data_IF_621740934679
#
_entry.id   IF_621740934679
#
_cell.length_a   1.000
_cell.length_b   1.000
_cell.length_c   1.000
_cell.angle_alpha   90.00
_cell.angle_beta   90.00
_cell.angle_gamma   90.00
#
_symmetry.space_group_name_H-M   'P 1'
#
loop_
_entity.id
_entity.type
_entity.pdbx_description
1 polymer ?
#
# COMPACT_ATOMS: atom_id res chain seq x y z
N UNK A 1 24.21 8.19 26.60
CA UNK A 1 24.70 8.94 25.59
C UNK A 1 24.98 7.92 24.30
N UNK A 2 23.78 7.31 23.94
CA UNK A 2 23.92 6.28 22.62
C UNK A 2 24.35 6.85 21.20
N UNK A 3 25.60 7.03 21.26
CA UNK A 3 25.57 7.26 19.70
C UNK A 3 26.02 6.45 18.62
N UNK A 4 25.34 5.42 18.86
CA UNK A 4 24.99 4.26 17.88
C UNK A 4 23.37 4.72 17.21
N UNK A 5 22.30 4.78 18.14
CA UNK A 5 21.66 5.35 17.70
C UNK A 5 21.23 6.13 16.64
N UNK A 6 22.37 7.58 17.10
CA UNK A 6 21.94 8.57 16.42
C UNK A 6 22.59 8.55 15.42
N UNK A 7 24.26 7.93 14.83
CA UNK A 7 24.43 7.84 13.63
C UNK A 7 23.65 7.04 12.84
N UNK A 8 22.85 5.92 13.18
CA UNK A 8 21.55 5.56 12.36
C UNK A 8 20.31 6.30 12.00
N UNK A 9 20.01 6.85 12.39
CA UNK A 9 18.58 8.27 12.65
C UNK A 9 19.33 8.96 11.40
N UNK A 10 20.64 9.60 11.81
CA UNK A 10 21.30 10.06 11.14
C UNK A 10 20.89 9.91 9.00
N UNK A 11 22.05 8.52 8.96
CA UNK A 11 21.64 7.65 7.95
C UNK A 11 20.19 7.60 7.59
N UNK A 12 19.31 7.25 7.97
CA UNK A 12 18.27 7.17 7.86
C UNK A 12 17.28 8.31 7.43
N UNK A 13 17.94 9.31 7.81
CA UNK A 13 17.60 10.79 7.70
C UNK A 13 18.11 10.64 6.17
N UNK A 14 19.31 11.31 5.88
CA UNK A 14 19.66 11.45 4.74
C UNK A 14 19.35 10.35 3.69
N UNK A 15 18.89 9.09 3.54
CA UNK A 15 18.10 8.05 2.32
C UNK A 15 17.20 8.65 2.37
N UNK A 16 16.48 8.69 3.29
CA UNK A 16 14.78 8.95 2.92
C UNK A 16 15.16 10.41 2.40
N UNK A 17 15.90 11.50 2.60
CA UNK A 17 16.57 12.83 1.19
C UNK A 17 16.90 12.55 0.21
N UNK A 18 17.74 11.35 0.43
CA UNK A 18 18.04 10.95 -1.37
C UNK A 18 17.17 9.90 -2.03
N UNK A 19 16.11 9.54 -1.52
CA UNK A 19 15.32 8.37 -1.78
C UNK A 19 16.01 6.81 -2.00
N UNK A 20 17.15 6.63 -1.10
CA UNK A 20 17.52 5.16 -1.43
C UNK A 20 16.72 4.38 -0.46
N UNK A 21 15.88 3.87 -0.99
CA UNK A 21 15.15 2.54 -0.54
C UNK A 21 15.97 1.20 0.46
N UNK A 22 16.79 1.46 -0.44
CA UNK A 22 17.84 0.08 -0.03
C UNK A 22 18.14 0.41 1.83
N UNK A 23 19.35 1.46 1.78
CA UNK A 23 19.59 1.82 3.31
C UNK A 23 19.04 1.61 4.21
N UNK A 24 17.15 2.47 3.47
CA UNK A 24 16.24 2.56 4.60
C UNK A 24 16.17 1.51 5.38
N UNK A 25 15.90 0.37 4.23
CA UNK A 25 15.77 -1.37 4.60
C UNK A 25 16.62 -2.12 5.65
N UNK A 26 17.91 -1.81 5.00
CA UNK A 26 19.35 -2.07 5.93
C UNK A 26 19.07 -1.59 7.39
N UNK A 27 18.95 0.09 7.24
CA UNK A 27 19.45 0.36 8.75
C UNK A 27 17.83 -0.20 9.64
N UNK A 28 16.40 0.20 9.30
CA UNK A 28 15.72 -0.45 9.79
C UNK A 28 15.46 -2.15 10.87
N UNK A 29 16.36 -2.36 9.75
CA UNK A 29 16.64 -3.71 10.64
C UNK A 29 17.58 -3.91 11.93
N UNK A 30 18.63 -2.85 12.13
CA UNK A 30 19.38 -2.30 12.96
C UNK A 30 18.53 -1.55 13.78
N UNK A 31 17.76 -0.92 13.55
CA UNK A 31 16.57 -0.19 14.75
C UNK A 31 15.93 -0.78 15.68
N UNK A 32 15.37 -2.02 14.92
CA UNK A 32 14.81 -3.15 15.78
C UNK A 32 15.27 -3.43 16.60
N UNK A 33 16.32 -4.10 16.32
CA UNK A 33 17.47 -4.93 17.54
C UNK A 33 17.78 -4.19 17.94
N UNK A 34 17.89 -2.83 17.93
CA UNK A 34 18.72 -1.99 19.09
C UNK A 34 17.37 -0.35 20.45
N UNK A 35 16.33 -1.26 19.67
CA UNK A 35 15.37 -0.16 20.28
C UNK A 35 14.96 -1.03 21.43
N UNK A 36 15.31 0.03 22.98
CA UNK A 36 14.91 0.19 24.05
C UNK A 36 14.82 1.49 24.64
N UNK A 37 14.24 2.55 23.48
CA UNK A 37 13.77 3.62 23.68
C UNK A 37 12.52 3.67 22.44
N UNK A 38 11.26 4.10 22.99
CA UNK A 38 10.30 3.91 22.86
C UNK A 38 10.03 4.79 21.64
N UNK A 39 10.70 6.00 21.70
CA UNK A 39 10.92 7.04 20.27
C UNK A 39 11.29 6.72 19.48
N UNK A 40 12.23 5.69 19.08
CA UNK A 40 12.83 4.56 18.18
C UNK A 40 12.18 3.57 17.60
N UNK A 41 11.26 2.94 18.41
CA UNK A 41 9.94 2.44 18.74
C UNK A 41 9.32 3.00 17.06
N UNK A 42 8.56 4.04 17.72
CA UNK A 42 7.65 4.64 16.73
C UNK A 42 8.49 4.62 15.37
N UNK A 43 9.67 5.66 15.34
CA UNK A 43 10.23 5.63 14.24
C UNK A 43 9.91 4.70 13.38
N UNK A 44 10.95 3.41 13.55
CA UNK A 44 10.80 1.96 12.99
C UNK A 44 9.25 1.79 12.58
N UNK A 45 8.59 1.96 13.29
CA UNK A 45 7.22 1.09 12.90
C UNK A 45 6.61 2.53 11.45
N UNK A 46 6.77 4.00 11.74
CA UNK A 46 6.70 4.88 11.19
C UNK A 46 7.15 4.43 9.76
N UNK A 47 8.45 3.72 9.42
CA UNK A 47 9.29 3.60 8.40
C UNK A 47 8.50 2.17 8.00
N UNK A 48 8.28 1.12 8.63
CA UNK A 48 7.78 -0.27 8.08
C UNK A 48 6.33 -0.11 7.59
N UNK A 49 5.82 0.88 8.15
CA UNK A 49 4.58 1.57 7.44
C UNK A 49 4.37 2.56 6.33
N UNK A 50 5.69 2.54 5.92
CA UNK A 50 5.73 3.39 4.60
C UNK A 50 5.76 5.09 5.18
N UNK A 51 5.32 5.46 6.01
CA UNK A 51 4.89 6.41 6.48
C UNK A 51 5.75 7.67 6.79
N UNK A 52 6.72 7.98 5.21
CA UNK A 52 8.18 8.64 5.47
C UNK A 52 8.18 10.27 5.90
N UNK A 53 6.58 10.93 5.80
CA UNK A 53 6.61 11.97 6.42
C UNK A 53 6.66 12.02 8.29
N UNK A 54 6.06 11.00 8.88
CA UNK A 54 6.07 10.77 9.97
C UNK A 54 7.30 10.62 10.39
N UNK A 55 7.74 9.64 10.06
CA UNK A 55 9.20 9.13 10.30
C UNK A 55 10.67 10.45 10.32
N UNK A 56 10.56 11.45 8.92
CA UNK A 56 11.14 12.13 9.11
C UNK A 56 10.77 13.39 10.18
N UNK A 57 9.46 13.38 10.62
CA UNK A 57 9.15 14.36 11.93
C UNK A 57 9.84 13.51 13.31
N UNK A 58 9.76 12.56 13.42
CA UNK A 58 9.93 11.90 14.70
C UNK A 58 11.37 12.06 14.81
N UNK A 59 11.90 11.25 13.52
CA UNK A 59 13.48 11.76 13.43
C UNK A 59 14.23 12.98 13.38
N UNK A 60 13.36 14.19 13.04
CA UNK A 60 13.99 15.42 13.73
C UNK A 60 13.61 15.47 14.84
N UNK A 61 12.74 15.18 15.05
CA UNK A 61 12.67 15.33 16.43
C UNK A 61 13.13 15.25 17.87
N UNK A 62 13.30 13.67 17.27
CA UNK A 62 14.17 12.80 18.25
C UNK A 62 15.76 13.02 18.35
N UNK A 63 16.27 13.49 16.89
CA UNK A 63 17.47 14.31 16.96
C UNK A 63 17.95 15.65 17.21
N UNK A 64 16.72 16.41 17.31
CA UNK A 64 16.48 17.84 18.09
C UNK A 64 16.83 17.58 19.91
N UNK A 65 15.76 16.56 20.14
CA UNK A 65 16.08 16.25 21.33
C UNK A 65 17.31 16.31 21.97
N UNK A 66 18.37 15.49 21.16
CA UNK A 66 20.14 15.08 21.43
C UNK A 66 21.01 16.07 21.19
N UNK A 67 20.49 17.33 20.09
CA UNK A 67 21.14 18.15 19.89
C UNK A 67 20.90 19.86 20.32
N UNK A 68 21.34 20.24 20.64
CA UNK A 68 21.53 21.75 21.47
C UNK A 68 21.50 22.68 20.59
N UNK A 69 20.80 22.67 19.48
CA UNK A 69 20.15 23.88 18.48
C UNK A 69 20.95 23.43 17.11
N UNK A 70 20.62 22.93 15.99
CA UNK A 70 21.00 23.33 14.91
C UNK A 70 19.90 23.35 13.57
N UNK A 71 20.18 24.66 12.82
CA UNK A 71 19.24 25.00 11.31
C UNK A 71 18.13 23.58 10.67
N UNK A 72 17.24 24.75 10.99
CA UNK A 72 16.26 23.84 9.73
C UNK A 72 16.50 23.50 8.23
N UNK A 73 16.59 22.71 7.35
CA UNK A 73 16.19 22.73 5.92
C UNK A 73 14.94 22.06 5.75
N UNK A 74 14.01 22.66 5.12
CA UNK A 74 12.66 21.84 5.06
C UNK A 74 12.67 20.39 4.37
N UNK A 75 12.38 18.82 5.33
CA UNK A 75 12.46 17.82 4.47
C UNK A 75 11.45 17.26 4.21
N UNK A 76 9.95 18.19 4.15
CA UNK A 76 9.01 17.70 3.72
C UNK A 76 8.72 17.82 2.44
N UNK A 77 9.24 17.87 0.95
CA UNK A 77 9.27 17.72 -0.29
C UNK A 77 9.54 16.33 -0.28
N UNK A 78 11.03 15.99 0.10
CA UNK A 78 11.53 14.56 -0.45
C UNK A 78 10.47 13.44 0.14
N UNK A 79 10.05 13.71 1.18
CA UNK A 79 9.23 12.91 2.10
C UNK A 79 7.86 12.66 1.24
N UNK A 80 7.44 13.76 0.42
CA UNK A 80 5.90 13.75 0.13
C UNK A 80 6.04 13.24 -1.02
N UNK A 81 7.04 13.37 -2.26
CA UNK A 81 7.21 12.88 -3.31
C UNK A 81 7.21 11.33 -3.37
N UNK A 82 8.30 11.00 -2.45
CA UNK A 82 7.84 9.12 -1.68
C UNK A 82 6.93 8.48 -1.42
N UNK A 83 6.16 9.52 -0.84
CA UNK A 83 4.58 9.32 -0.37
C UNK A 83 3.96 8.89 -1.58
N UNK A 84 3.92 10.01 -2.64
CA UNK A 84 3.01 10.23 -3.80
C UNK A 84 3.60 8.77 -4.51
N UNK A 85 4.58 8.69 -4.79
CA UNK A 85 5.23 7.31 -5.96
C UNK A 85 4.95 6.29 -5.26
N UNK A 86 4.57 6.16 -3.88
CA UNK A 86 3.94 4.59 -3.06
C UNK A 86 2.96 4.17 -2.84
N UNK A 87 1.72 5.78 -2.86
CA UNK A 87 0.37 5.90 -3.53
C UNK A 87 0.29 5.52 -4.69
N UNK A 88 1.03 5.94 -5.97
CA UNK A 88 0.83 5.78 -7.01
C UNK A 88 1.53 4.10 -7.63
N UNK A 89 1.62 3.43 -6.65
CA UNK A 89 1.56 2.11 -7.31
C UNK A 89 0.40 1.48 -6.27
N UNK A 90 0.20 1.58 -5.74
CA UNK A 90 -0.93 1.13 -4.55
C UNK A 90 -2.18 0.95 -5.65
N UNK A 91 -2.39 2.38 -6.12
CA UNK A 91 -3.59 2.80 -7.31
C UNK A 91 -3.77 1.46 -8.63
N UNK A 92 -2.22 1.92 -8.70
CA UNK A 92 -1.73 0.77 -10.27
C UNK A 92 -2.25 -0.79 -9.78
N UNK A 93 -1.77 -0.93 -8.40
CA UNK A 93 -2.69 -2.39 -8.02
C UNK A 93 -3.92 -2.74 -8.07
N UNK A 94 -4.42 -1.38 -7.45
CA UNK A 94 -6.26 -1.80 -7.04
C UNK A 94 -6.74 -1.57 -8.58
N UNK A 95 -6.20 -0.81 -9.43
CA UNK A 95 -6.40 -0.96 -11.09
C UNK A 95 -6.83 -2.42 -11.30
N UNK A 96 -5.72 -2.97 -11.47
CA UNK A 96 -5.50 -4.16 -11.70
C UNK A 96 -6.24 -5.31 -11.23
N UNK A 97 -6.13 -5.21 -9.74
CA UNK A 97 -7.49 -5.94 -9.39
C UNK A 97 -8.75 -5.65 -9.80
N UNK A 98 -9.26 -4.98 -9.68
CA UNK A 98 -10.59 -4.43 -10.44
C UNK A 98 -10.67 -5.23 -12.04
N UNK A 99 -9.49 -4.54 -12.77
CA UNK A 99 -9.60 -5.08 -14.17
C UNK A 99 -10.29 -6.82 -14.34
N UNK A 100 -9.30 -6.98 -13.34
CA UNK A 100 -9.48 -9.05 -13.28
C UNK A 100 -10.49 -9.48 -13.33
N UNK A 101 -11.02 -8.92 -11.90
CA UNK A 101 -12.73 -8.94 -11.17
C UNK A 101 -13.65 -8.84 -12.55
N UNK A 102 -13.40 -7.63 -13.19
CA UNK A 102 -14.67 -7.11 -14.70
C UNK A 102 -14.45 -8.34 -15.56
N UNK A 103 -12.87 -8.85 -16.37
CA UNK A 103 -12.98 -9.88 -16.69
C UNK A 103 -13.78 -11.12 -16.11
N UNK A 104 -13.73 -11.78 -15.39
CA UNK A 104 -14.00 -12.73 -14.32
C UNK A 104 -15.77 -12.73 -15.05
N UNK A 105 -16.24 -11.53 -14.28
CA UNK A 105 -17.47 -11.06 -14.58
C UNK A 105 -17.96 -11.44 -16.51
N UNK A 106 -16.97 -10.99 -16.89
CA UNK A 106 -18.05 -10.98 -18.17
C UNK A 106 -17.27 -12.15 -19.15
N UNK A 107 -16.61 -13.02 -18.64
CA UNK A 107 -16.07 -14.66 -19.06
C UNK A 107 -17.48 -15.49 -18.27
N UNK A 108 -18.10 -15.20 -16.84
CA UNK A 108 -18.76 -15.85 -16.26
C UNK A 108 -20.20 -15.13 -17.14
N UNK A 109 -20.40 -14.17 -18.12
CA UNK A 109 -21.59 -14.05 -18.34
C UNK A 109 -21.84 -14.93 -19.51
N UNK A 110 -20.61 -14.39 -20.56
CA UNK A 110 -20.39 -15.37 -21.56
C UNK A 110 -21.04 -16.79 -21.36
N UNK A 111 -20.36 -17.20 -20.74
CA UNK A 111 -19.71 -18.62 -20.63
C UNK A 111 -21.77 -19.19 -20.13
N UNK A 112 -22.11 -18.56 -19.28
CA UNK A 112 -23.69 -18.35 -19.00
C UNK A 112 -24.47 -18.15 -19.94
N UNK A 113 -24.84 -17.30 -21.21
CA UNK A 113 -25.13 -16.82 -22.03
C UNK A 113 -24.87 -18.01 -23.42
N UNK A 114 -24.05 -18.56 -23.48
CA UNK A 114 -23.70 -19.61 -24.45
C UNK A 114 -24.08 -20.97 -24.03
N UNK A 115 -24.12 -21.26 -22.53
CA UNK A 115 -24.43 -22.92 -22.19
C UNK A 115 -25.80 -23.13 -21.95
N UNK A 116 -26.17 -22.04 -20.85
CA UNK A 116 -27.97 -21.60 -20.50
C UNK A 116 -28.62 -21.19 -21.24
N UNK A 117 -28.34 -19.69 -21.53
CA UNK A 117 -29.00 -19.16 -22.61
C UNK A 117 -30.31 -20.28 -23.39
N UNK A 118 -29.79 -21.26 -24.46
CA UNK A 118 -30.49 -21.86 -25.26
C UNK A 118 -31.53 -22.82 -24.27
N UNK A 119 -30.76 -23.22 -23.72
CA UNK A 119 -31.61 -24.16 -22.57
C UNK A 119 -33.02 -23.18 -21.73
N UNK A 120 -32.48 -22.00 -21.42
CA UNK A 120 -33.41 -21.48 -20.87
C UNK A 120 -34.46 -21.29 -21.83
N UNK A 121 -33.77 -20.78 -23.13
CA UNK A 121 -35.04 -20.49 -24.43
C UNK A 121 -35.75 -22.02 -24.37
N UNK A 122 -35.40 -23.04 -24.44
CA UNK A 122 -36.10 -24.10 -24.71
C UNK A 122 -37.12 -24.74 -23.45
N UNK A 123 -36.27 -24.45 -22.36
CA UNK A 123 -37.55 -24.66 -20.83
C UNK A 123 -38.90 -23.74 -20.84
N UNK A 124 -38.59 -21.87 -21.75
CA UNK A 124 -39.69 -21.18 -21.70
C UNK A 124 -40.83 -21.76 -23.39
N UNK A 125 -39.85 -22.14 -24.31
CA UNK A 125 -40.85 -22.51 -25.45
C UNK A 125 -42.09 -24.26 -25.33
N UNK A 126 -40.81 -24.90 -23.62
CA UNK A 126 -41.91 -25.93 -23.56
C UNK A 126 -42.78 -25.98 -22.82
N UNK A 127 -42.84 -24.81 -21.55
CA UNK A 127 -43.89 -24.39 -20.63
C UNK A 127 -45.43 -23.39 -21.78
N UNK A 128 -44.73 -22.63 -22.81
CA UNK A 128 -46.08 -22.53 -23.75
C UNK A 128 -46.49 -23.21 -24.24
N UNK A 129 -46.10 -24.25 -24.47
CA UNK A 129 -46.78 -25.73 -25.62
C UNK A 129 -47.37 -26.07 -24.78
N UNK A 130 -47.09 -26.17 -22.95
CA UNK A 130 -47.72 -26.97 -22.05
C UNK A 130 -48.79 -26.63 -22.08
N UNK A 131 -48.98 -24.48 -21.63
CA UNK A 131 -50.22 -23.83 -20.76
C UNK A 131 -50.85 -23.94 -22.42
N UNK A 132 -50.66 -23.74 -23.47
CA UNK A 132 -51.69 -23.87 -24.82
C UNK A 132 -52.79 -25.00 -24.95
N UNK A 133 -51.35 -26.12 -24.69
CA UNK A 133 -52.50 -27.91 -24.71
C UNK A 133 -53.43 -27.97 -23.38
N UNK A 134 -53.13 -27.03 -22.05
CA UNK A 134 -54.21 -26.87 -21.40
C UNK A 134 -55.49 -26.05 -21.40
N UNK A 135 -55.46 -24.81 -22.73
CA UNK A 135 -56.26 -24.21 -22.65
C UNK A 135 -57.16 -24.82 -23.71
N UNK A 136 -57.04 -25.41 -24.32
CA UNK A 136 -57.67 -26.22 -25.91
C UNK A 136 -58.34 -27.57 -25.56
#
# INVERSE_FOLDING_TARGET
MNKKSLKRLEIVKSAIELEDEEIIHQQLAHLKDASLDAAIGTIALAIEERRFGDAMREIAAWLQSQRAVSTWQDPGIAASKLELKALETQLRELIDKRNARIQILDDFNDLYHLRLGPLMGRILELRKQLAAQRAA
#
